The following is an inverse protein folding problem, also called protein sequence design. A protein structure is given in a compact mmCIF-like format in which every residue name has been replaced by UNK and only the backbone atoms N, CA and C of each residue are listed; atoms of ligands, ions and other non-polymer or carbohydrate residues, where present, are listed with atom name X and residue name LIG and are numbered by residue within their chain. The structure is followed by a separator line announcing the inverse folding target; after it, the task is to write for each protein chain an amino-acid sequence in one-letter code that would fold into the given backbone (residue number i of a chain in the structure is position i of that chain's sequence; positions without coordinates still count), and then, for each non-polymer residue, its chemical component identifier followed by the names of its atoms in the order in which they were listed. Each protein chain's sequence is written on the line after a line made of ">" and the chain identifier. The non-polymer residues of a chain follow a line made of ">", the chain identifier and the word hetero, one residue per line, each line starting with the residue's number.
data_IF_752167284380
#
_entry.id   IF_752167284380
#
_cell.length_a   1.000
_cell.length_b   1.000
_cell.length_c   1.000
_cell.angle_alpha   90.00
_cell.angle_beta   90.00
_cell.angle_gamma   90.00
#
_symmetry.space_group_name_H-M   'P 1'
#
loop_
_entity.id
_entity.type
_entity.pdbx_description
1 polymer ?
#
# COMPACT_ATOMS: atom_id res chain seq x y z
N UNK A 1 23.77 -7.61 3.24
CA UNK A 1 23.18 -7.23 2.06
C UNK A 1 23.17 -8.12 0.85
N UNK A 2 23.88 -9.01 0.84
CA UNK A 2 24.02 -10.03 0.02
C UNK A 2 22.65 -11.18 0.77
N UNK A 3 22.72 -11.40 1.61
CA UNK A 3 22.25 -12.59 2.35
C UNK A 3 20.36 -11.72 2.09
N UNK A 4 19.73 -10.39 2.06
CA UNK A 4 18.47 -10.13 1.75
C UNK A 4 18.23 -9.88 0.12
N UNK A 5 19.48 -10.36 -1.03
CA UNK A 5 19.14 -10.63 -1.75
C UNK A 5 18.88 -11.82 -2.61
N UNK A 6 19.65 -12.76 -1.71
CA UNK A 6 19.19 -14.00 -1.45
C UNK A 6 18.31 -14.66 -1.56
N UNK A 7 17.59 -14.28 -0.08
CA UNK A 7 15.99 -13.93 0.45
C UNK A 7 15.27 -14.20 -0.89
N UNK A 8 15.22 -12.94 -1.17
CA UNK A 8 14.38 -12.58 -2.38
C UNK A 8 14.36 -13.33 -3.47
N UNK A 9 15.56 -14.11 -3.89
CA UNK A 9 15.77 -14.50 -4.57
C UNK A 9 15.23 -16.43 -4.58
N UNK A 10 14.97 -16.44 -3.11
CA UNK A 10 15.32 -17.92 -3.13
C UNK A 10 13.91 -18.17 -2.74
N UNK A 11 12.94 -17.29 -3.18
CA UNK A 11 11.32 -17.40 -3.71
C UNK A 11 11.12 -17.37 -1.63
N UNK A 12 10.97 -16.07 -1.05
CA UNK A 12 10.72 -16.14 -0.19
C UNK A 12 8.94 -16.62 -0.17
N UNK A 13 8.21 -16.94 1.20
CA UNK A 13 6.81 -17.09 1.02
C UNK A 13 6.14 -15.77 0.94
N UNK A 14 6.33 -14.63 0.92
CA UNK A 14 6.48 -13.41 1.28
C UNK A 14 6.32 -12.54 -0.24
N UNK A 15 7.19 -13.14 -1.38
CA UNK A 15 7.32 -12.93 -2.66
C UNK A 15 6.66 -13.50 -3.34
N UNK A 16 7.03 -15.01 -3.19
CA UNK A 16 5.35 -15.73 -4.00
C UNK A 16 4.19 -15.28 -3.42
N UNK A 17 3.29 -14.79 -2.53
CA UNK A 17 2.64 -14.15 -2.41
C UNK A 17 1.76 -13.05 -3.02
N UNK A 18 3.06 -12.17 -3.23
CA UNK A 18 3.19 -11.17 -3.86
C UNK A 18 3.06 -11.03 -5.13
N UNK A 19 3.70 -12.29 -5.73
CA UNK A 19 3.74 -12.41 -7.49
C UNK A 19 2.48 -13.26 -7.46
N UNK A 20 1.68 -14.17 -6.29
CA UNK A 20 0.14 -14.69 -6.79
C UNK A 20 -0.49 -13.44 -6.92
N UNK A 21 -0.60 -12.58 -5.73
CA UNK A 21 -1.84 -11.38 -5.66
C UNK A 21 -1.76 -10.30 -7.26
N UNK A 22 -0.25 -10.08 -7.51
CA UNK A 22 -0.12 -9.19 -8.86
C UNK A 22 -0.43 -10.04 -10.19
N UNK A 23 -0.41 -11.27 -9.94
CA UNK A 23 -0.93 -11.81 -11.95
C UNK A 23 -1.99 -12.58 -11.44
N UNK A 24 -3.02 -12.13 -12.55
CA UNK A 24 -3.55 -11.32 -13.28
C UNK A 24 -4.71 -10.36 -12.20
N UNK A 25 -4.72 -9.60 -10.84
CA UNK A 25 -5.24 -8.72 -10.33
C UNK A 25 -6.02 -7.83 -11.00
N UNK A 26 -7.41 -8.26 -10.94
CA UNK A 26 -8.74 -7.00 -11.34
C UNK A 26 -8.73 -6.23 -10.57
N UNK A 27 -8.42 -6.21 -9.41
CA UNK A 27 -8.69 -5.47 -7.95
C UNK A 27 -7.48 -4.97 -7.07
N UNK A 28 -7.45 -3.92 -6.45
CA UNK A 28 -6.61 -3.89 -5.69
C UNK A 28 -7.14 -2.65 -4.25
N UNK A 29 -6.17 -2.53 -3.81
CA UNK A 29 -6.47 -1.32 -2.69
C UNK A 29 -5.09 -0.66 -2.20
N UNK A 30 -5.82 0.64 -1.43
CA UNK A 30 -4.62 1.75 -1.22
C UNK A 30 -5.22 1.52 -0.23
N UNK A 31 -3.95 1.83 1.23
CA UNK A 31 -4.48 2.45 2.14
C UNK A 31 -3.75 3.45 2.43
N UNK A 32 -4.69 4.80 2.85
CA UNK A 32 -4.29 6.19 3.72
C UNK A 32 -4.43 6.03 5.12
N UNK A 33 -3.08 5.75 5.59
CA UNK A 33 -2.88 5.34 7.18
C UNK A 33 -3.21 6.90 7.86
N UNK A 34 -3.72 7.33 8.77
CA UNK A 34 -3.79 8.86 9.50
C UNK A 34 -3.76 8.28 11.06
N UNK A 35 -2.42 9.55 11.13
CA UNK A 35 -2.68 9.45 12.79
C UNK A 35 -3.48 10.50 13.48
N UNK A 36 -3.52 10.67 15.10
CA UNK A 36 -4.26 11.67 15.07
C UNK A 36 -4.10 12.94 15.32
N UNK A 37 -2.51 13.07 15.36
CA UNK A 37 -1.92 14.61 15.10
C UNK A 37 -2.04 15.00 13.56
N UNK A 38 -2.47 14.18 12.79
CA UNK A 38 -3.17 14.55 11.37
C UNK A 38 -2.42 14.01 10.13
N UNK A 39 -1.31 13.49 10.82
CA UNK A 39 0.08 13.04 10.00
C UNK A 39 -0.47 11.94 9.23
N UNK A 40 -0.01 11.75 8.03
CA UNK A 40 -0.70 10.82 7.41
C UNK A 40 0.45 9.47 6.21
N UNK A 41 0.51 8.43 6.58
CA UNK A 41 1.59 7.88 6.34
C UNK A 41 1.83 7.66 4.44
N UNK A 42 3.35 7.80 3.97
CA UNK A 42 3.19 7.96 2.53
C UNK A 42 5.10 6.69 2.68
N UNK A 43 4.95 5.92 1.41
CA UNK A 43 5.83 4.71 1.27
C UNK A 43 6.53 5.27 -0.14
N UNK A 44 7.79 4.71 -0.13
CA UNK A 44 8.62 4.57 -1.38
C UNK A 44 8.60 2.86 -1.59
N UNK A 45 8.11 1.98 -2.76
CA UNK A 45 8.32 0.46 -3.24
C UNK A 45 9.44 0.41 -3.56
N UNK A 46 10.24 -0.65 -2.61
CA UNK A 46 11.65 -1.05 -3.47
C UNK A 46 11.78 -1.81 -5.22
N UNK A 47 10.67 -2.09 -5.72
CA UNK A 47 10.41 -2.92 -6.90
C UNK A 47 10.07 -1.73 -7.82
N UNK A 48 9.21 -0.39 -7.48
CA UNK A 48 8.68 0.48 -8.76
C UNK A 48 9.33 1.33 -8.72
N UNK A 49 9.67 2.35 -9.41
CA UNK A 49 9.98 4.17 -9.27
C UNK A 49 10.51 4.14 -7.86
N UNK A 50 11.98 3.58 -6.81
CA UNK A 50 11.52 4.23 -6.05
C UNK A 50 11.75 5.67 -5.48
N UNK A 51 12.04 6.48 -6.43
CA UNK A 51 11.99 7.78 -5.77
C UNK A 51 10.10 8.08 -5.79
N UNK A 52 9.10 7.09 -6.36
CA UNK A 52 7.74 8.19 -6.74
C UNK A 52 7.12 7.31 -4.79
N UNK A 53 6.78 8.63 -4.68
CA UNK A 53 5.62 8.21 -2.68
C UNK A 53 5.04 8.46 -3.43
N UNK A 54 3.82 7.07 -2.62
CA UNK A 54 2.59 6.13 -2.90
C UNK A 54 1.78 6.20 -1.37
N UNK A 55 0.76 5.15 -1.87
CA UNK A 55 0.44 5.01 -0.56
C UNK A 55 0.42 3.18 -0.71
N UNK A 56 0.61 2.72 0.64
CA UNK A 56 0.58 1.15 0.90
C UNK A 56 -0.36 0.67 0.40
N UNK A 57 -0.39 -0.85 -0.19
CA UNK A 57 -1.42 -1.26 -0.54
C UNK A 57 -1.08 -2.49 -1.89
N UNK A 58 -2.13 -3.23 -2.20
CA UNK A 58 -1.57 -4.22 -3.64
C UNK A 58 -2.86 -4.93 -4.11
N UNK A 59 -2.48 -6.10 -4.66
CA UNK A 59 -3.74 -6.94 -5.08
C UNK A 59 -4.30 -7.71 -4.42
N UNK A 60 -5.50 -7.98 -4.74
CA UNK A 60 -6.28 -8.94 -4.18
C UNK A 60 -7.20 -9.72 -4.75
N UNK A 61 -7.68 -11.15 -4.48
CA UNK A 61 -8.80 -11.85 -5.01
C UNK A 61 -10.09 -11.30 -4.30
N UNK A 62 -11.03 -10.69 -4.59
CA UNK A 62 -12.28 -10.19 -4.12
C UNK A 62 -13.28 -11.30 -4.02
N UNK A 63 -12.86 -12.53 -4.49
CA UNK A 63 -13.80 -13.86 -3.59
C UNK A 63 -13.33 -14.00 -2.33
N UNK A 64 -12.27 -14.12 -1.92
CA UNK A 64 -11.72 -14.51 -0.88
C UNK A 64 -11.22 -13.23 0.30
N UNK A 65 -11.26 -11.97 -0.22
CA UNK A 65 -11.14 -10.53 0.94
C UNK A 65 -12.15 -9.76 0.36
N UNK A 66 -12.48 -9.06 1.40
CA UNK A 66 -13.04 -7.36 1.07
C UNK A 66 -11.89 -6.98 1.09
N UNK A 67 -12.44 -5.48 0.11
CA UNK A 67 -11.10 -4.63 0.10
C UNK A 67 -10.67 -4.04 2.24
N UNK A 68 -11.53 -4.04 2.83
CA UNK A 68 -11.12 -3.59 3.95
C UNK A 68 -9.78 -4.47 4.45
N UNK A 69 -10.30 -6.17 4.94
CA UNK A 69 -9.44 -7.18 4.85
C UNK A 69 -7.94 -7.32 4.19
N UNK A 70 -8.50 -6.88 2.64
CA UNK A 70 -7.03 -6.96 1.71
C UNK A 70 -6.56 -4.86 2.47
N UNK A 71 -6.64 -4.17 2.97
CA UNK A 71 -5.83 -3.34 3.52
C UNK A 71 -5.53 -3.88 4.21
N UNK A 72 -5.84 -4.44 5.35
CA UNK A 72 -5.50 -4.58 6.63
C UNK A 72 -4.38 -5.52 6.55
N UNK A 73 -4.53 -6.88 5.84
CA UNK A 73 -3.65 -8.11 5.37
C UNK A 73 -2.05 -6.65 4.80
N UNK A 74 -2.53 -6.29 3.62
CA UNK A 74 -1.27 -5.26 3.11
C UNK A 74 -0.31 -4.82 4.01
N UNK A 75 -1.22 -3.33 4.76
CA UNK A 75 -0.50 -2.92 5.91
C UNK A 75 0.49 -3.48 6.77
N UNK A 76 -0.01 -5.11 7.29
CA UNK A 76 0.45 -6.24 8.35
C UNK A 76 1.42 -6.37 7.89
N UNK A 77 1.47 -6.69 6.32
CA UNK A 77 2.47 -7.41 5.58
C UNK A 77 4.14 -5.89 5.08
N UNK A 78 3.39 -5.23 4.83
CA UNK A 78 4.61 -3.90 4.44
C UNK A 78 4.80 -3.47 5.60
N UNK A 79 4.49 -3.19 6.54
CA UNK A 79 4.77 -2.14 7.43
C UNK A 79 4.41 -2.74 8.94
N UNK A 80 4.34 -3.85 9.10
CA UNK A 80 4.12 -4.61 10.48
C UNK A 80 2.79 -3.64 11.40
N UNK A 81 2.03 -3.38 10.92
CA UNK A 81 1.12 -2.72 11.81
C UNK A 81 0.19 -3.58 11.60
N UNK A 82 -0.70 -3.96 13.07
CA UNK A 82 -2.03 -4.43 12.95
C UNK A 82 -2.87 -3.57 13.46
N UNK A 83 -3.91 -3.43 12.05
CA UNK A 83 -4.70 -2.66 11.48
C UNK A 83 -6.09 -2.97 11.61
N UNK A 84 -6.81 -3.69 12.52
CA UNK A 84 -8.48 -4.38 12.72
C UNK A 84 -9.10 -3.95 11.11
N UNK A 85 -9.53 -4.49 10.27
CA UNK A 85 -10.28 -4.22 9.04
C UNK A 85 -11.34 -3.54 9.31
N UNK A 86 -11.93 -3.80 10.38
CA UNK A 86 -13.66 -2.67 10.97
C UNK A 86 -13.20 -1.60 11.00
N UNK A 87 -11.89 -0.97 10.97
CA UNK A 87 -11.60 0.67 11.37
C UNK A 87 -11.36 1.00 10.24
N UNK A 88 -11.01 0.58 8.50
CA UNK A 88 -11.05 0.89 7.45
C UNK A 88 -12.13 1.21 6.99
N UNK A 89 -12.51 2.60 6.10
CA UNK A 89 -13.26 3.23 5.70
C UNK A 89 -12.98 3.52 4.17
N UNK A 90 -14.29 3.15 3.56
CA UNK A 90 -13.54 3.36 2.12
C UNK A 90 -13.85 4.86 1.67
N UNK A 91 -12.88 5.13 0.93
CA UNK A 91 -12.89 6.61 0.52
C UNK A 91 -13.53 6.68 -0.96
N UNK A 92 -13.31 5.81 -1.90
CA UNK A 92 -13.11 5.46 -3.28
C UNK A 92 -12.60 4.45 -3.88
N UNK A 93 -14.30 3.92 -4.87
CA UNK A 93 -13.52 3.20 -5.64
C UNK A 93 -13.44 3.68 -7.23
N UNK A 94 -12.29 3.02 -7.85
CA UNK A 94 -12.24 3.51 -9.34
C UNK A 94 -11.81 2.21 -10.00
N UNK A 95 -12.78 2.40 -11.54
CA UNK A 95 -12.83 1.04 -12.61
C UNK A 95 -11.76 1.75 -13.13
N UNK A 96 -10.42 1.25 -14.12
CA UNK A 96 -9.62 1.70 -15.12
C UNK A 96 -10.26 0.45 -16.14
N UNK A 97 -10.30 0.81 -17.49
CA UNK A 97 -10.07 -0.62 -18.16
C UNK A 97 -9.23 0.15 -18.90
N UNK A 98 -8.13 -0.94 -19.03
CA UNK A 98 -6.73 -0.56 -19.48
C UNK A 98 -7.16 -2.04 -20.40
N UNK A 99 -6.30 -1.60 -21.92
CA UNK A 99 -6.36 -3.21 -22.64
C UNK A 99 -7.18 -4.09 -22.74
N UNK A 100 -8.66 -3.90 -22.49
CA UNK A 100 -9.70 -4.61 -22.07
C UNK A 100 -9.73 -5.55 -20.72
N UNK A 101 -9.06 -4.93 -19.81
CA UNK A 101 -8.97 -5.83 -18.46
C UNK A 101 -9.58 -4.55 -17.48
N UNK A 102 -10.76 -4.72 -16.84
CA UNK A 102 -11.19 -4.17 -16.16
C UNK A 102 -10.37 -4.12 -14.49
N UNK A 103 -9.93 -2.96 -13.97
CA UNK A 103 -8.76 -3.09 -12.85
C UNK A 103 -10.15 -2.10 -11.81
N UNK A 104 -10.25 -2.71 -10.69
CA UNK A 104 -10.85 -1.69 -9.64
C UNK A 104 -9.66 -1.28 -8.21
N UNK A 105 -9.72 -0.65 -7.84
CA UNK A 105 -8.78 -0.09 -6.79
C UNK A 105 -9.69 0.80 -5.86
N UNK A 106 -9.34 0.17 -4.56
CA UNK A 106 -10.46 0.74 -3.91
C UNK A 106 -9.31 1.65 -2.83
N UNK A 107 -9.27 2.82 -2.41
CA UNK A 107 -8.84 3.36 -1.69
C UNK A 107 -9.33 3.48 -0.09
N UNK A 108 -9.00 3.31 0.85
CA UNK A 108 -9.67 3.34 2.13
C UNK A 108 -8.43 3.72 2.82
N UNK A 109 -8.97 4.65 3.89
CA UNK A 109 -8.88 5.06 4.83
C UNK A 109 -8.70 4.54 6.41
N UNK A 110 -7.92 4.51 7.70
CA UNK A 110 -7.89 4.09 8.58
C UNK A 110 -7.04 4.91 9.83
N UNK A 111 -7.39 5.46 10.93
CA UNK A 111 -6.77 6.04 12.21
C UNK A 111 -5.59 4.92 12.60
N UNK A 112 -4.64 5.53 12.77
CA UNK A 112 -3.25 4.46 13.55
C UNK A 112 -3.06 5.27 14.66
N UNK A 113 -3.35 4.71 16.03
CA UNK A 113 -2.10 5.40 16.94
C UNK A 113 -0.87 4.87 17.49
N UNK A 114 -0.60 3.37 17.37
CA UNK A 114 0.91 3.03 16.69
C UNK A 114 1.35 3.24 15.38
N UNK A 115 2.57 3.82 15.98
CA UNK A 115 3.28 4.41 14.58
C UNK A 115 5.01 3.49 14.97
N UNK A 116 4.67 2.19 15.63
CA UNK A 116 6.11 1.79 15.46
C UNK A 116 6.26 0.67 14.00
N UNK A 117 6.88 1.24 13.13
CA UNK A 117 6.96 0.50 11.71
C UNK A 117 8.16 -1.00 11.53
N UNK A 118 7.79 -1.95 10.78
CA UNK A 118 8.58 -3.01 10.46
C UNK A 118 8.45 -3.51 9.19
N UNK A 119 9.61 -2.20 8.07
CA UNK A 119 8.77 -2.55 6.66
C UNK A 119 9.68 -3.75 6.31
N UNK A 120 8.99 -4.31 5.44
CA UNK A 120 9.08 -5.09 4.41
C UNK A 120 10.24 -4.88 3.28
N UNK A 121 10.54 -5.87 2.75
CA UNK A 121 11.76 -5.81 1.60
C UNK A 121 10.80 -5.24 0.84
N UNK A 122 10.15 -5.09 0.59
CA UNK A 122 8.98 -4.06 -0.56
C UNK A 122 9.18 -2.80 -0.45
N UNK A 123 9.39 -2.44 0.38
CA UNK A 123 8.97 -0.76 1.14
C UNK A 123 10.85 -0.30 1.47
N UNK A 124 10.67 0.38 0.33
CA UNK A 124 12.22 1.11 0.78
C UNK A 124 12.48 2.11 1.66
N UNK A 125 11.43 3.07 1.76
CA UNK A 125 11.48 3.81 3.18
C UNK A 125 9.68 4.42 3.59
N UNK A 126 9.09 4.11 4.50
CA UNK A 126 8.01 5.21 5.19
C UNK A 126 8.29 6.02 5.88
N UNK A 127 7.44 7.01 5.86
CA UNK A 127 7.09 8.57 6.08
C UNK A 127 5.93 8.66 6.81
N UNK A 128 5.79 8.95 8.22
CA UNK A 128 4.92 10.36 8.50
C UNK A 128 5.00 11.40 8.01
N UNK A 129 4.06 11.97 7.30
CA UNK A 129 3.91 13.56 6.54
C UNK A 129 2.56 14.04 7.12
N UNK A 130 2.64 15.48 7.29
CA UNK A 130 1.76 16.76 7.49
C UNK A 130 0.88 16.84 6.19
N UNK A 131 1.98 17.47 5.19
CA UNK A 131 1.84 17.82 3.63
C UNK A 131 2.59 17.28 2.78
N UNK A 132 2.02 17.19 1.76
CA UNK A 132 3.13 16.59 0.43
C UNK A 132 4.47 17.70 0.35
N UNK A 133 4.39 18.73 0.79
CA UNK A 133 5.77 19.75 0.36
C UNK A 133 6.90 18.95 1.54
N UNK A 134 6.12 18.43 2.34
CA UNK A 134 7.48 17.63 2.83
C UNK A 134 8.52 16.61 2.23
N UNK A 135 7.68 16.46 0.91
CA UNK A 135 8.09 15.07 -0.03
C UNK A 135 9.23 15.88 -0.55
N UNK A 136 9.20 17.35 -0.80
CA UNK A 136 9.72 18.08 -1.60
C UNK A 136 9.30 17.80 -2.88
N UNK A 137 10.51 17.72 -4.40
CA UNK A 137 10.10 17.28 -5.61
C UNK A 137 9.69 16.54 -6.03
N UNK A 138 10.00 15.28 -5.36
CA UNK A 138 9.88 13.49 -5.37
C UNK A 138 8.23 13.52 -6.13
N UNK A 139 8.49 12.66 -7.13
CA UNK A 139 7.39 12.04 -7.69
C UNK A 139 6.00 11.55 -6.95
N UNK A 140 5.08 11.93 -7.24
CA UNK A 140 3.81 11.54 -6.44
C UNK A 140 2.99 10.41 -7.29
N UNK A 141 2.47 9.36 -6.23
CA UNK A 141 1.55 8.41 -7.08
C UNK A 141 0.32 9.73 -7.12
N UNK A 142 -0.41 9.22 -8.70
CA UNK A 142 -1.87 9.75 -8.58
C UNK A 142 -2.61 9.27 -7.48
N UNK A 143 -2.71 7.81 -6.69
CA UNK A 143 -3.77 7.32 -6.05
C UNK A 143 -3.37 8.15 -4.78
N UNK A 144 -2.18 8.60 -4.56
CA UNK A 144 -1.84 9.58 -3.05
C UNK A 144 -2.67 11.12 -3.11
N UNK A 145 -2.23 11.11 -4.36
CA UNK A 145 -2.85 12.56 -4.57
C UNK A 145 -4.37 12.17 -4.69
N UNK A 146 -4.86 11.69 -5.57
CA UNK A 146 -6.46 11.45 -5.48
C UNK A 146 -7.09 11.36 -3.98
N UNK A 147 -6.27 10.72 -3.02
CA UNK A 147 -7.02 10.10 -1.85
C UNK A 147 -6.62 11.38 -1.03
N UNK A 148 -6.00 12.26 -0.82
CA UNK A 148 -6.03 13.70 -0.43
C UNK A 148 -6.88 14.36 -0.49
N UNK A 149 -7.77 15.00 -1.92
CA UNK A 149 -8.45 15.49 -2.41
C UNK A 149 -9.77 15.40 -1.50
N UNK A 150 -10.49 14.44 -0.95
CA UNK A 150 -11.47 13.57 -0.32
C UNK A 150 -11.32 13.71 1.08
#
# INVERSE_FOLDING_TARGET
>A
MRVRAALLRAGSPFLQLWWRIRKPTTSGVKALLRRPDGRFLVVRHSYTDTRRWALPGGGYNPARETPAQAAAREVHEELGLLVPPETFTSLATVVTTLQGKHDTLTTLTASVSDDALTLSPEIAEARWVKDLQELGDAPLSKWLLAALIK
#
